data_IF_582145601678
#
_entry.id   IF_582145601678
#
_cell.length_a   1.000
_cell.length_b   1.000
_cell.length_c   1.000
_cell.angle_alpha   90.00
_cell.angle_beta   90.00
_cell.angle_gamma   90.00
#
_symmetry.space_group_name_H-M   'P 1'
#
loop_
_entity.id
_entity.type
_entity.pdbx_description
1 polymer ?
#
# COMPACT_ATOMS: atom_id res chain seq x y z
N UNK A 1 -14.73 0.39 -6.34
CA UNK A 1 -13.18 1.22 -5.37
C UNK A 1 -13.59 1.65 -4.26
N UNK A 2 -12.34 1.19 -3.07
CA UNK A 2 -12.17 1.61 -1.78
C UNK A 2 -10.77 2.55 -1.13
N UNK A 3 -10.98 3.19 -0.57
CA UNK A 3 -10.47 4.21 -0.18
C UNK A 3 -9.37 3.81 1.43
N UNK A 4 -8.29 4.27 1.22
CA UNK A 4 -7.27 3.77 2.21
C UNK A 4 -7.69 4.04 3.54
N UNK A 5 -8.35 4.89 4.03
CA UNK A 5 -9.33 4.53 5.14
C UNK A 5 -9.92 3.28 6.10
N UNK A 6 -10.33 2.88 5.27
CA UNK A 6 -10.80 1.54 5.31
C UNK A 6 -9.93 0.23 6.02
N UNK A 7 -8.85 0.47 5.36
CA UNK A 7 -7.91 -0.25 6.69
C UNK A 7 -7.72 -0.11 7.59
N UNK A 8 -7.49 1.14 8.33
CA UNK A 8 -7.07 1.04 9.80
C UNK A 8 -8.65 1.08 10.41
N UNK A 9 -9.58 1.37 9.37
CA UNK A 9 -11.01 1.15 10.61
C UNK A 9 -11.28 -0.28 10.60
N UNK A 10 -11.16 -1.15 9.12
CA UNK A 10 -11.41 -2.58 9.81
C UNK A 10 -10.56 -3.24 10.90
N UNK A 11 -8.66 -2.72 10.88
CA UNK A 11 -8.07 -3.11 11.23
C UNK A 11 -8.34 -3.50 13.08
N UNK A 12 -9.01 -2.34 13.56
CA UNK A 12 -10.27 -2.23 14.79
C UNK A 12 -10.02 -3.74 15.41
N UNK A 13 -10.60 -4.48 14.48
CA UNK A 13 -11.70 -5.59 14.98
C UNK A 13 -10.19 -6.82 14.24
N UNK A 14 -9.62 -6.27 14.50
CA UNK A 14 -7.98 -7.95 13.76
C UNK A 14 -6.83 -7.38 14.06
N UNK A 15 -6.57 -8.34 15.36
CA UNK A 15 -5.51 -7.72 16.77
C UNK A 15 -4.56 -7.81 16.15
N UNK A 16 -4.60 -9.11 14.88
CA UNK A 16 -2.76 -9.31 14.30
C UNK A 16 -2.51 -8.97 12.64
N UNK A 17 -3.22 -7.87 12.79
CA UNK A 17 -3.05 -7.53 11.35
C UNK A 17 -2.01 -6.22 11.49
N UNK A 18 -1.80 -5.88 10.28
CA UNK A 18 -0.43 -4.51 9.60
C UNK A 18 -1.05 -4.10 9.03
N UNK A 19 -1.02 -2.80 8.70
CA UNK A 19 -1.30 -1.42 7.75
C UNK A 19 -0.47 -1.00 7.02
N UNK A 20 -0.38 -1.17 5.97
CA UNK A 20 0.59 -0.79 4.93
C UNK A 20 -0.78 0.63 4.11
N UNK A 21 0.11 1.51 4.23
CA UNK A 21 -0.69 2.62 2.80
C UNK A 21 0.72 3.03 1.99
N UNK A 22 0.13 2.31 0.42
CA UNK A 22 1.12 2.94 -0.47
C UNK A 22 1.03 3.74 -1.60
N UNK A 23 1.36 4.74 -1.42
CA UNK A 23 1.68 6.15 -2.18
C UNK A 23 1.12 5.91 -3.58
N UNK A 24 0.12 6.50 -3.87
CA UNK A 24 0.01 6.66 -5.47
C UNK A 24 -0.68 5.32 -6.10
N UNK A 25 -0.55 4.03 -5.20
CA UNK A 25 -1.14 2.57 -5.77
C UNK A 25 -2.60 2.89 -6.08
N UNK A 26 -3.30 1.99 -6.62
CA UNK A 26 -4.76 1.66 -6.99
C UNK A 26 -5.73 0.25 -6.80
N UNK A 27 -6.70 0.41 -6.69
CA UNK A 27 -7.48 -0.37 -6.32
C UNK A 27 -6.62 -2.60 -6.81
N UNK A 28 -6.29 -2.84 -5.84
CA UNK A 28 -5.43 -4.26 -5.90
C UNK A 28 -4.19 -4.22 -6.18
N UNK A 29 -3.42 -3.16 -5.28
CA UNK A 29 -2.05 -3.00 -4.84
C UNK A 29 -1.87 -3.94 -4.83
N UNK A 30 -1.70 -5.14 -4.02
CA UNK A 30 -1.26 -6.32 -3.82
C UNK A 30 -0.64 -7.07 -4.66
N UNK A 31 -1.02 -7.06 -5.99
CA UNK A 31 -0.42 -7.69 -6.76
C UNK A 31 0.00 -6.60 -8.36
N UNK A 32 0.13 -5.03 -7.53
CA UNK A 32 0.96 -4.97 -8.55
C UNK A 32 2.31 -4.76 -7.73
N UNK A 33 3.15 -4.67 -8.57
CA UNK A 33 4.67 -4.79 -8.47
C UNK A 33 5.37 -2.61 -8.58
N UNK A 34 6.17 -2.80 -7.95
CA UNK A 34 7.18 -3.92 -6.96
C UNK A 34 6.49 -3.61 -5.60
N UNK A 35 5.91 -2.43 -4.46
CA UNK A 35 5.94 -2.70 -3.67
C UNK A 35 4.90 -3.63 -2.76
N UNK A 36 3.94 -3.58 -3.37
CA UNK A 36 2.15 -4.36 -2.40
C UNK A 36 2.78 -5.63 -2.95
N UNK A 37 3.00 -5.85 -3.63
CA UNK A 37 3.41 -7.82 -4.12
C UNK A 37 4.39 -8.22 -3.03
N UNK A 38 5.60 -6.89 -2.88
CA UNK A 38 6.60 -7.34 -2.08
C UNK A 38 6.29 -7.37 -0.72
N UNK A 39 5.49 -6.49 -0.08
CA UNK A 39 4.84 -6.30 1.59
C UNK A 39 4.00 -7.74 1.61
N UNK A 40 3.18 -8.23 0.47
CA UNK A 40 2.08 -9.44 0.43
C UNK A 40 3.25 -10.95 0.49
N UNK A 41 4.38 -10.75 -0.40
CA UNK A 41 5.10 -11.77 -0.41
C UNK A 41 6.13 -12.27 1.03
N UNK A 42 6.67 -10.66 1.68
CA UNK A 42 7.11 -10.88 2.99
C UNK A 42 6.06 -11.21 4.41
N UNK A 43 4.57 -10.94 4.25
CA UNK A 43 4.03 -11.33 5.12
C UNK A 43 3.63 -12.88 5.21
N UNK A 44 3.69 -13.14 3.89
CA UNK A 44 3.93 -14.84 3.85
C UNK A 44 5.42 -15.50 4.48
N UNK A 45 6.10 -14.60 4.22
CA UNK A 45 7.25 -15.34 5.51
C UNK A 45 7.53 -15.04 7.01
N UNK A 46 7.08 -13.84 7.09
CA UNK A 46 6.64 -13.25 8.59
C UNK A 46 5.63 -12.54 8.63
N UNK A 47 4.50 -13.26 9.04
CA UNK A 47 3.39 -12.39 9.24
C UNK A 47 3.41 -11.41 10.49
N UNK A 48 3.97 -11.48 11.55
CA UNK A 48 4.32 -11.08 12.70
C UNK A 48 5.02 -9.46 12.17
N UNK A 49 5.80 -9.46 11.19
CA UNK A 49 6.87 -8.30 10.70
C UNK A 49 6.53 -8.39 9.13
N UNK A 50 5.75 -8.44 8.32
CA UNK A 50 6.28 -8.21 7.06
C UNK A 50 7.20 -6.65 6.53
N UNK A 51 7.82 -6.39 5.99
CA UNK A 51 8.61 -5.43 4.92
C UNK A 51 8.31 -4.43 4.46
N UNK A 52 7.63 -3.42 5.18
CA UNK A 52 6.89 -2.18 4.33
C UNK A 52 7.95 -1.20 4.01
N UNK A 53 9.36 -1.10 4.08
CA UNK A 53 9.71 -0.49 4.06
C UNK A 53 10.09 0.39 2.70
N UNK A 54 9.65 -0.41 1.62
CA UNK A 54 9.17 -0.15 0.06
C UNK A 54 8.11 1.31 -0.40
N UNK A 55 7.22 1.25 0.94
CA UNK A 55 5.85 2.34 1.30
C UNK A 55 7.14 3.58 1.22
N UNK A 56 7.94 4.03 1.95
CA UNK A 56 8.92 5.45 2.01
C UNK A 56 9.46 5.40 0.54
N UNK A 57 9.90 4.47 -0.38
CA UNK A 57 10.38 5.19 -1.55
C UNK A 57 9.78 4.97 -2.85
N UNK A 58 8.18 4.72 -2.40
CA UNK A 58 7.25 4.45 -3.68
C UNK A 58 7.14 5.89 -4.16
N UNK A 59 7.93 5.58 -5.01
CA UNK A 59 7.44 7.15 -6.46
C UNK A 59 6.45 7.51 -7.05
N UNK A 60 5.61 8.61 -6.53
CA UNK A 60 4.31 9.10 -7.48
C UNK A 60 4.97 9.11 -8.83
N UNK A 61 4.32 9.18 -9.38
CA UNK A 61 3.76 10.01 -10.70
C UNK A 61 3.91 11.21 -10.86
N UNK A 62 4.78 11.98 -11.41
CA UNK A 62 4.28 13.34 -11.62
C UNK A 62 2.90 13.74 -12.00
N UNK A 63 2.76 14.75 -11.47
CA UNK A 63 1.74 15.32 -11.85
C UNK A 63 1.99 16.42 -12.83
N UNK A 64 1.08 16.29 -13.91
CA UNK A 64 1.23 17.36 -15.36
C UNK A 64 0.06 18.29 -14.97
N UNK A 65 0.36 19.54 -14.58
CA UNK A 65 0.00 20.71 -14.90
C UNK A 65 -0.09 21.23 -15.87
N UNK A 66 -0.74 20.11 -17.21
CA UNK A 66 -0.71 21.20 -18.50
C UNK A 66 -1.24 22.93 -18.28
N UNK A 67 -0.58 24.03 -18.87
CA UNK A 67 -0.76 25.27 -18.83
C UNK A 67 -2.49 25.23 -19.09
N UNK A 68 -3.53 26.43 -19.03
CA UNK A 68 -4.71 26.23 -19.60
C UNK A 68 -4.28 26.91 -21.10
N UNK A 69 -4.86 26.55 -22.05
CA UNK A 69 -4.90 26.68 -23.74
C UNK A 69 -5.07 28.24 -23.60
#
# INVERSE_FOLDING_TARGET
QTGAVWGDYIAKDLSQSVVAVVPGAAHGVYAEPPCGAEIIASFFDNPEKPNTSCTDTTQLPAYDILPPP
#
